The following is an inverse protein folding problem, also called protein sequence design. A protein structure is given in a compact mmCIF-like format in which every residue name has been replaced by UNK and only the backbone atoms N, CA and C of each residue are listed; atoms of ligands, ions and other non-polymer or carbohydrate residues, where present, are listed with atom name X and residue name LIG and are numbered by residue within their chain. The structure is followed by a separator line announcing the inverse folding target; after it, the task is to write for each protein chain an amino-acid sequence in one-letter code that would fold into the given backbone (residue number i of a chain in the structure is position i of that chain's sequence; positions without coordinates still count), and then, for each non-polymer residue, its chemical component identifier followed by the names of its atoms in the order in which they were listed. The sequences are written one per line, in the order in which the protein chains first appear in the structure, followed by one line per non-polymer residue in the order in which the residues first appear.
data_IF_045306055860
#
_entry.id   IF_045306055860
#
_cell.length_a   1.000
_cell.length_b   1.000
_cell.length_c   1.000
_cell.angle_alpha   90.00
_cell.angle_beta   90.00
_cell.angle_gamma   90.00
#
_symmetry.space_group_name_H-M   'P 1'
#
loop_
_entity.id
_entity.type
_entity.pdbx_description
1 polymer ?
#
# COMPACT_ATOMS: atom_id res chain seq x y z
N UNK A 1 -15.70 5.24 5.96
CA UNK A 1 -15.53 5.41 4.54
C UNK A 1 -15.29 7.02 3.88
N UNK A 2 -13.79 6.76 3.14
CA UNK A 2 -13.08 7.82 3.15
C UNK A 2 -12.99 7.79 1.82
N UNK A 3 -14.15 9.14 1.19
CA UNK A 3 -14.55 8.73 -0.81
C UNK A 3 -13.43 9.79 -0.98
N UNK A 4 -12.35 9.58 -2.05
CA UNK A 4 -11.30 9.94 -3.05
C UNK A 4 -11.62 10.66 -3.84
N UNK A 5 -13.04 10.44 -4.04
CA UNK A 5 -13.86 10.83 -5.35
C UNK A 5 -13.75 12.74 -5.62
N UNK A 6 -13.40 13.48 -4.74
CA UNK A 6 -13.60 14.72 -4.34
C UNK A 6 -12.41 15.43 -5.01
N UNK A 7 -11.06 14.90 -5.28
CA UNK A 7 -9.90 15.39 -5.36
C UNK A 7 -9.28 15.18 -6.82
N UNK A 8 -9.70 15.54 -7.89
CA UNK A 8 -9.05 15.21 -9.44
C UNK A 8 -9.54 17.00 -9.52
N UNK A 9 -8.91 17.99 -9.42
CA UNK A 9 -8.93 19.58 -10.16
C UNK A 9 -7.71 19.28 -10.79
N UNK A 10 -7.73 19.06 -12.62
CA UNK A 10 -6.63 18.78 -12.99
C UNK A 10 -6.28 20.42 -14.17
N UNK A 11 -5.36 20.78 -14.38
CA UNK A 11 -4.70 22.16 -14.93
C UNK A 11 -4.57 22.11 -16.44
N UNK A 12 -5.47 22.25 -17.38
CA UNK A 12 -5.56 22.02 -18.76
C UNK A 12 -4.17 22.76 -19.44
N UNK A 13 -3.08 21.75 -19.86
CA UNK A 13 -2.22 22.31 -20.13
C UNK A 13 -2.34 23.31 -21.51
N UNK A 14 -3.36 23.76 -22.37
CA UNK A 14 -3.24 24.23 -22.82
C UNK A 14 -3.97 25.40 -22.70
N UNK A 15 -4.76 25.78 -21.58
CA UNK A 15 -5.30 26.99 -21.42
C UNK A 15 -5.33 27.39 -20.21
N UNK A 16 -4.47 26.09 -19.38
CA UNK A 16 -3.87 27.42 -17.99
C UNK A 16 -5.05 27.49 -17.03
N UNK A 17 -6.24 26.91 -17.31
CA UNK A 17 -7.49 26.77 -16.18
C UNK A 17 -7.89 25.44 -15.77
N UNK A 18 -8.42 26.14 -14.61
CA UNK A 18 -8.94 24.37 -13.76
C UNK A 18 -10.20 24.11 -14.21
N UNK A 19 -10.50 22.73 -14.31
CA UNK A 19 -11.63 22.22 -14.99
C UNK A 19 -11.67 21.02 -13.96
N UNK A 20 -13.08 21.08 -13.29
CA UNK A 20 -14.11 20.29 -12.53
C UNK A 20 -14.21 19.11 -13.64
N UNK A 21 -13.81 17.71 -12.80
CA UNK A 21 -13.73 16.34 -13.69
C UNK A 21 -14.62 15.76 -13.92
N UNK A 22 -16.27 16.29 -13.22
CA UNK A 22 -17.83 15.95 -13.32
C UNK A 22 -18.35 16.83 -14.33
N UNK A 23 -19.06 15.43 -15.51
CA UNK A 23 -20.25 15.02 -15.25
C UNK A 23 -20.72 14.36 -16.55
N UNK A 24 -20.57 13.18 -16.70
CA UNK A 24 -21.23 11.92 -17.82
C UNK A 24 -19.95 11.02 -17.90
N UNK A 25 -20.53 10.01 -17.26
CA UNK A 25 -20.02 8.92 -16.75
C UNK A 25 -20.82 8.01 -16.28
N UNK A 26 -21.95 7.90 -16.44
CA UNK A 26 -22.72 6.51 -15.19
C UNK A 26 -21.49 5.73 -14.70
N UNK A 27 -21.60 5.51 -13.48
CA UNK A 27 -21.02 4.95 -12.04
C UNK A 27 -20.72 3.10 -13.05
N UNK A 28 -19.97 3.11 -14.23
CA UNK A 28 -20.03 1.59 -14.10
C UNK A 28 -18.42 2.05 -13.81
N UNK A 29 -18.07 2.56 -12.59
CA UNK A 29 -16.90 2.61 -11.68
C UNK A 29 -17.01 1.27 -11.23
N UNK A 30 -16.77 0.07 -11.45
CA UNK A 30 -16.98 -1.66 -10.55
C UNK A 30 -16.55 -0.91 -9.23
N UNK A 31 -17.30 -1.01 -8.17
CA UNK A 31 -16.73 -1.04 -6.85
C UNK A 31 -16.14 -1.72 -7.15
N UNK A 32 -14.45 -2.04 -6.75
CA UNK A 32 -14.08 -3.34 -6.91
C UNK A 32 -14.45 -3.54 -5.40
N UNK A 33 -15.76 -4.40 -5.42
CA UNK A 33 -15.36 -5.41 -3.85
C UNK A 33 -14.14 -6.02 -3.45
N UNK A 34 -14.18 -5.55 -2.32
CA UNK A 34 -12.84 -6.04 -1.77
C UNK A 34 -12.28 -7.95 -1.82
N UNK A 35 -13.93 -8.40 -2.17
CA UNK A 35 -13.71 -9.50 -2.30
C UNK A 35 -13.50 -10.41 -3.83
N UNK A 36 -13.71 -9.05 -4.79
CA UNK A 36 -12.78 -9.52 -5.97
C UNK A 36 -11.45 -8.97 -6.26
N UNK A 37 -10.87 -8.02 -5.12
CA UNK A 37 -9.22 -7.61 -4.93
C UNK A 37 -8.60 -8.86 -4.63
N UNK A 38 -9.39 -9.84 -3.25
CA UNK A 38 -8.53 -10.52 -2.68
C UNK A 38 -8.61 -12.01 -3.36
N UNK A 39 -9.35 -12.18 -4.11
CA UNK A 39 -9.80 -13.06 -4.96
C UNK A 39 -8.50 -13.75 -5.87
N UNK A 40 -7.62 -12.59 -5.82
CA UNK A 40 -6.09 -12.94 -7.02
C UNK A 40 -5.03 -12.72 -5.30
N UNK A 41 -5.50 -13.18 -4.42
CA UNK A 41 -4.13 -12.64 -3.33
C UNK A 41 -4.27 -13.04 -2.23
N UNK A 42 -3.07 -13.08 -1.57
CA UNK A 42 -3.20 -14.36 0.02
C UNK A 42 -4.72 -14.43 0.63
N UNK A 43 -5.22 -15.35 1.33
CA UNK A 43 -5.66 -15.30 1.93
C UNK A 43 -5.75 -14.49 3.09
N UNK A 44 -4.57 -14.52 3.70
CA UNK A 44 -4.07 -13.44 4.95
C UNK A 44 -4.89 -11.84 4.69
N UNK A 45 -4.46 -11.47 3.24
CA UNK A 45 -5.62 -10.25 3.33
C UNK A 45 -6.85 -10.17 3.75
N UNK A 46 -7.30 -11.27 3.31
CA UNK A 46 -8.97 -11.62 3.86
C UNK A 46 -9.21 -11.60 5.48
N UNK A 47 -8.22 -12.02 5.95
CA UNK A 47 -7.98 -12.11 7.68
C UNK A 47 -7.71 -10.64 8.23
N UNK A 48 -7.27 -10.23 7.66
CA UNK A 48 -6.57 -8.91 7.96
C UNK A 48 -7.71 -7.73 7.47
N UNK A 49 -8.48 -8.08 6.58
CA UNK A 49 -9.16 -7.20 5.91
C UNK A 49 -10.65 -7.49 7.33
N UNK A 50 -11.20 -8.47 7.38
CA UNK A 50 -12.31 -8.75 7.79
C UNK A 50 -11.73 -8.34 9.46
N UNK A 51 -10.77 -8.25 9.95
CA UNK A 51 -10.21 -7.60 11.34
C UNK A 51 -10.31 -6.40 11.33
N UNK A 52 -9.65 -5.76 10.26
CA UNK A 52 -9.63 -4.23 10.45
C UNK A 52 -11.38 -3.50 10.42
N UNK A 53 -12.30 -4.49 9.52
CA UNK A 53 -13.75 -4.34 9.66
C UNK A 53 -14.62 -4.62 10.93
N UNK A 54 -13.87 -5.00 11.62
CA UNK A 54 -14.67 -6.06 12.96
C UNK A 54 -14.51 -4.80 13.80
N UNK A 55 -13.55 -4.09 13.81
CA UNK A 55 -13.02 -3.27 14.98
C UNK A 55 -14.18 -1.86 15.49
N UNK A 56 -14.50 -1.70 16.31
CA UNK A 56 -14.99 -0.62 16.92
C UNK A 56 -14.23 0.72 17.09
N UNK A 57 -14.92 1.63 17.35
CA UNK A 57 -13.65 3.01 18.06
C UNK A 57 -13.65 2.80 19.21
N UNK A 58 -12.13 3.22 19.37
CA UNK A 58 -11.59 3.15 20.33
C UNK A 58 -11.16 1.55 20.94
N UNK A 59 -11.47 0.51 19.88
CA UNK A 59 -10.72 -0.73 20.39
C UNK A 59 -9.62 -0.70 19.96
N UNK A 60 -8.64 -1.29 20.62
CA UNK A 60 -7.21 -1.60 20.24
C UNK A 60 -6.84 -2.49 19.15
N UNK A 61 -6.03 -2.52 17.98
CA UNK A 61 -5.97 -3.48 17.11
C UNK A 61 -4.96 -4.61 17.52
N UNK A 62 -5.29 -5.80 17.54
CA UNK A 62 -4.57 -7.20 17.87
C UNK A 62 -3.55 -6.72 16.80
N UNK A 63 -2.47 -6.30 17.13
CA UNK A 63 -1.46 -6.06 16.38
C UNK A 63 -0.13 -7.50 16.34
N UNK A 64 -0.53 -7.84 17.23
CA UNK A 64 0.62 -9.06 17.32
C UNK A 64 -0.08 -10.45 16.15
N UNK A 65 -1.53 -10.79 16.71
CA UNK A 65 -2.07 -11.59 15.80
C UNK A 65 -1.45 -10.90 13.97
N UNK A 66 -2.13 -9.81 13.80
CA UNK A 66 -1.80 -8.90 12.62
C UNK A 66 -0.83 -9.28 11.66
N UNK A 67 0.71 -9.27 12.59
CA UNK A 67 1.64 -9.32 12.18
C UNK A 67 2.39 -10.92 11.99
N UNK A 68 1.77 -11.26 12.81
CA UNK A 68 1.38 -13.00 12.51
C UNK A 68 1.13 -13.83 11.24
N UNK A 69 -0.36 -13.33 10.92
CA UNK A 69 -0.33 -13.27 9.69
C UNK A 69 0.32 -13.57 8.34
N UNK A 70 1.00 -12.26 8.57
CA UNK A 70 2.22 -12.06 7.24
C UNK A 70 3.40 -12.90 7.44
N UNK A 71 3.61 -12.58 8.62
CA UNK A 71 5.03 -13.09 9.02
C UNK A 71 4.97 -14.50 9.20
N UNK A 72 3.75 -15.09 9.27
CA UNK A 72 3.78 -17.10 8.93
C UNK A 72 3.89 -17.08 7.61
N UNK A 73 3.13 -16.59 6.74
CA UNK A 73 3.11 -16.76 5.09
C UNK A 73 4.40 -16.52 4.47
N UNK A 74 5.31 -15.18 5.11
CA UNK A 74 6.42 -14.85 4.45
C UNK A 74 7.60 -16.11 4.63
N UNK A 75 7.30 -16.69 5.76
CA UNK A 75 7.99 -18.09 6.34
C UNK A 75 7.91 -19.06 5.83
N UNK A 76 6.66 -19.77 4.77
CA UNK A 76 5.89 -20.66 4.06
C UNK A 76 6.35 -20.41 3.17
N UNK A 77 6.57 -19.20 1.89
CA UNK A 77 7.07 -18.80 1.43
C UNK A 77 8.81 -18.87 0.74
N UNK A 78 9.71 -18.96 2.00
CA UNK A 78 11.01 -18.88 2.27
C UNK A 78 11.20 -17.88 2.20
N UNK A 79 10.84 -16.51 2.62
CA UNK A 79 11.31 -15.16 2.35
C UNK A 79 12.23 -14.89 4.08
N UNK A 80 12.89 -14.39 4.19
CA UNK A 80 13.56 -13.53 5.48
C UNK A 80 13.37 -12.31 5.40
N UNK A 81 13.66 -11.84 6.72
CA UNK A 81 13.47 -10.98 6.78
C UNK A 81 14.64 -9.78 6.37
N UNK A 82 14.89 -9.66 5.48
CA UNK A 82 16.52 -9.86 5.25
C UNK A 82 16.69 -7.70 4.44
N UNK A 83 15.60 -7.40 4.77
CA UNK A 83 15.48 -6.14 4.25
C UNK A 83 15.36 -5.42 3.05
N UNK A 84 15.61 -6.25 2.20
CA UNK A 84 15.97 -6.17 0.53
C UNK A 84 14.23 -6.34 -0.11
N UNK A 85 13.85 -5.02 -0.11
CA UNK A 85 13.00 -4.57 -1.10
C UNK A 85 12.76 -4.44 -2.50
N UNK A 86 11.94 -4.37 -3.14
CA UNK A 86 11.88 -4.19 -4.60
C UNK A 86 12.92 -2.97 -5.10
N UNK A 87 12.09 -1.62 -3.95
CA UNK A 87 13.04 -0.45 -3.76
C UNK A 87 14.84 -0.21 -3.74
N UNK A 88 15.45 -1.22 -2.89
CA UNK A 88 16.43 -1.19 -2.43
C UNK A 88 17.36 -1.53 -3.86
N UNK A 89 17.08 -2.56 -4.38
CA UNK A 89 18.26 -2.56 -5.57
C UNK A 89 17.43 -2.81 -7.07
N UNK A 90 17.43 -1.66 -7.81
CA UNK A 90 16.31 -1.54 -8.96
C UNK A 90 17.26 -2.09 -10.54
N UNK A 91 19.07 -2.59 -9.76
CA UNK A 91 19.86 -3.29 -11.07
C UNK A 91 19.19 -4.65 -10.97
N UNK A 92 18.39 -5.23 -10.02
CA UNK A 92 18.30 -6.90 -10.18
C UNK A 92 16.50 -6.48 -10.44
N UNK A 93 15.87 -5.62 -10.97
CA UNK A 93 14.33 -5.60 -11.81
C UNK A 93 14.83 -5.50 -13.05
N UNK A 94 13.90 -6.33 -13.75
CA UNK A 94 13.82 -6.62 -15.20
C UNK A 94 13.09 -4.60 -16.06
N UNK A 95 12.53 -4.29 -14.79
CA UNK A 95 11.78 -2.70 -15.00
C UNK A 95 12.65 -1.73 -14.34
N UNK A 96 13.82 -2.16 -13.74
CA UNK A 96 14.62 -0.77 -12.84
C UNK A 96 13.61 -0.77 -11.59
N UNK A 97 13.75 0.43 -10.81
CA UNK A 97 13.00 1.16 -9.78
C UNK A 97 12.42 1.75 -10.01
N UNK A 98 11.33 1.88 -9.38
CA UNK A 98 9.64 2.87 -9.45
C UNK A 98 10.50 4.72 -9.06
N UNK A 99 11.93 4.53 -8.71
CA UNK A 99 12.51 6.06 -8.44
C UNK A 99 13.22 6.42 -9.39
N UNK A 100 12.38 7.82 -9.74
CA UNK A 100 13.43 8.39 -10.75
C UNK A 100 15.31 8.97 -10.30
N UNK A 101 15.66 8.50 -11.16
CA UNK A 101 17.25 8.78 -10.91
C UNK A 101 17.95 9.43 -10.38
N UNK A 102 17.16 11.13 -10.06
CA UNK A 102 17.41 12.22 -9.23
C UNK A 102 17.21 11.70 -7.71
N UNK A 103 16.32 10.87 -7.21
CA UNK A 103 16.33 9.99 -5.70
C UNK A 103 17.49 9.30 -5.20
N UNK A 104 18.32 10.02 -4.35
CA UNK A 104 19.54 9.36 -3.97
C UNK A 104 18.50 8.58 -2.56
N UNK A 105 18.95 7.39 -2.86
CA UNK A 105 18.69 6.29 -1.55
C UNK A 105 20.16 6.50 -1.20
N UNK A 106 19.98 6.74 0.16
CA UNK A 106 21.69 6.77 0.71
C UNK A 106 20.66 6.26 2.47
N UNK A 107 21.32 5.56 2.87
CA UNK A 107 20.80 4.85 4.33
C UNK A 107 21.03 6.04 5.72
N UNK A 108 22.23 6.87 4.85
CA UNK A 108 22.96 7.43 5.75
C UNK A 108 21.64 8.43 6.14
N UNK A 109 20.46 9.17 5.38
CA UNK A 109 19.81 9.87 5.73
C UNK A 109 18.53 9.34 6.54
N UNK A 110 18.40 7.80 6.62
CA UNK A 110 17.86 7.67 7.57
C UNK A 110 18.33 7.55 8.74
N UNK A 111 17.70 8.25 10.24
CA UNK A 111 17.85 8.28 11.18
C UNK A 111 18.46 7.00 11.94
N UNK A 112 19.26 6.49 12.18
CA UNK A 112 19.47 5.15 12.92
C UNK A 112 18.67 5.02 14.13
N UNK A 113 17.39 4.56 13.80
CA UNK A 113 16.32 4.11 15.01
C UNK A 113 16.51 3.13 15.08
N UNK A 114 16.99 2.62 16.17
CA UNK A 114 17.07 1.30 16.64
C UNK A 114 16.20 0.26 16.57
N UNK A 115 16.13 -0.61 15.95
CA UNK A 115 15.63 -1.65 15.22
C UNK A 115 14.89 -1.87 16.69
N UNK A 116 13.16 -1.61 16.97
CA UNK A 116 12.48 -2.44 17.96
C UNK A 116 11.86 -3.61 17.11
N UNK A 117 12.21 -4.53 17.63
CA UNK A 117 11.14 -5.65 17.11
C UNK A 117 9.61 -5.52 17.05
N UNK A 118 9.44 -4.93 18.12
CA UNK A 118 8.07 -5.08 19.37
C UNK A 118 6.93 -3.49 18.69
N UNK A 119 7.73 -2.81 18.05
CA UNK A 119 7.04 -1.30 17.42
C UNK A 119 6.75 -1.64 15.88
N UNK A 120 7.00 -3.07 15.31
CA UNK A 120 6.60 -3.26 14.28
C UNK A 120 5.81 -4.21 14.58
#
# INVERSE_FOLDING_TARGET
MFDFALVALYIDRETGEHVPFRERRGSRGAVLSFGRLFARSPPEFTAYHAHCTSLTYGQKPDYAMLRGLFRERMREEGWGADSQFDWINGSELEKGTLLPEEYVLDVNFVEDRVWDPYLM
#
